data_IF_626715621338
#
_entry.id   IF_626715621338
#
_cell.length_a   1.000
_cell.length_b   1.000
_cell.length_c   1.000
_cell.angle_alpha   90.00
_cell.angle_beta   90.00
_cell.angle_gamma   90.00
#
_symmetry.space_group_name_H-M   'P 1'
#
loop_
_entity.id
_entity.type
_entity.pdbx_description
1 polymer ?
#
# COMPACT_ATOMS: atom_id res chain seq x y z
N UNK A 1 9.07 0.61 -31.47
CA UNK A 1 9.04 -0.60 -31.04
C UNK A 1 7.55 -0.64 -30.46
N UNK A 2 7.52 -0.25 -29.29
CA UNK A 2 5.97 0.04 -28.32
C UNK A 2 4.90 1.17 -29.30
N UNK A 3 5.59 2.07 -29.79
CA UNK A 3 4.80 3.34 -30.63
C UNK A 3 4.44 2.48 -31.69
N UNK A 4 5.27 1.85 -32.32
CA UNK A 4 4.61 0.55 -33.94
C UNK A 4 3.65 -0.24 -33.33
N UNK A 5 3.60 -0.78 -32.02
CA UNK A 5 3.04 -1.86 -31.87
C UNK A 5 1.28 -0.95 -31.44
N UNK A 6 1.53 0.11 -30.90
CA UNK A 6 0.25 1.10 -30.11
C UNK A 6 -0.26 1.51 -31.37
N UNK A 7 0.40 1.69 -32.34
CA UNK A 7 -0.29 2.23 -33.42
C UNK A 7 -0.95 1.78 -34.82
N UNK A 8 -0.51 0.03 -34.96
CA UNK A 8 -1.24 -0.33 -35.30
C UNK A 8 -2.79 -1.24 -34.88
N UNK A 9 -2.57 -1.15 -33.87
CA UNK A 9 -4.24 -1.46 -32.52
C UNK A 9 -5.15 -0.73 -32.68
N UNK A 10 -4.96 0.37 -33.56
CA UNK A 10 -6.13 0.89 -33.87
C UNK A 10 -6.12 2.28 -32.79
N UNK A 11 -4.83 3.03 -32.27
CA UNK A 11 -5.03 4.46 -31.73
C UNK A 11 -4.97 4.00 -29.99
N UNK A 12 -4.62 4.91 -29.61
CA UNK A 12 -5.19 4.93 -27.96
C UNK A 12 -6.36 4.93 -27.54
N UNK A 13 -6.79 3.74 -27.96
CA UNK A 13 -8.36 3.40 -26.82
C UNK A 13 -8.35 3.84 -25.31
N UNK A 14 -9.38 3.89 -25.04
CA UNK A 14 -9.02 4.12 -23.03
C UNK A 14 -9.01 2.92 -22.53
N UNK A 15 -8.42 1.69 -23.54
CA UNK A 15 -8.24 0.43 -22.21
C UNK A 15 -7.37 -0.19 -23.76
N UNK A 16 -5.92 -0.75 -23.06
CA UNK A 16 -5.32 -1.41 -23.89
C UNK A 16 -5.69 -2.97 -23.83
N UNK A 17 -5.65 -3.50 -25.38
CA UNK A 17 -5.74 -4.67 -25.90
C UNK A 17 -5.01 -5.49 -25.65
N UNK A 18 -4.90 -6.46 -24.02
CA UNK A 18 -4.06 -7.27 -23.34
C UNK A 18 -3.98 -8.62 -24.67
N UNK A 19 -5.32 -9.06 -24.99
CA UNK A 19 -4.85 -9.98 -25.25
C UNK A 19 -4.17 -10.03 -26.92
N UNK A 20 -4.83 -9.11 -27.30
CA UNK A 20 -4.05 -9.04 -29.13
C UNK A 20 -2.28 -8.85 -28.95
N UNK A 21 -2.16 -7.85 -27.88
CA UNK A 21 -0.42 -7.80 -27.51
C UNK A 21 -0.18 -8.64 -26.94
N UNK A 22 -0.19 -9.62 -26.13
CA UNK A 22 0.09 -10.45 -25.90
C UNK A 22 0.39 -11.70 -26.78
N UNK A 23 -0.64 -11.74 -28.18
CA UNK A 23 0.01 -12.89 -29.06
C UNK A 23 0.86 -12.48 -30.06
N UNK A 24 0.65 -10.97 -29.94
CA UNK A 24 2.20 -10.64 -30.79
C UNK A 24 3.28 -10.37 -30.63
N UNK A 25 3.46 -10.84 -29.08
CA UNK A 25 5.09 -10.24 -27.92
C UNK A 25 5.22 -12.33 -28.12
N UNK A 26 4.71 -12.77 -28.04
CA UNK A 26 4.83 -14.33 -28.24
C UNK A 26 5.58 -14.79 -29.32
N UNK A 27 4.82 -14.41 -30.37
CA UNK A 27 5.05 -14.22 -31.85
C UNK A 27 6.44 -13.61 -32.20
N UNK A 28 6.49 -12.71 -31.40
CA UNK A 28 8.23 -12.07 -31.34
C UNK A 28 9.16 -12.64 -31.34
N UNK A 29 8.90 -13.33 -29.63
CA UNK A 29 10.04 -13.71 -28.70
C UNK A 29 10.62 -15.11 -29.45
N UNK A 30 8.87 -15.75 -30.27
CA UNK A 30 9.49 -17.51 -30.86
C UNK A 30 10.43 -17.10 -32.57
N UNK A 31 9.90 -16.15 -32.86
CA UNK A 31 11.09 -15.46 -34.31
C UNK A 31 12.73 -15.09 -34.05
N UNK A 32 12.56 -14.39 -32.54
CA UNK A 32 13.93 -14.37 -32.06
C UNK A 32 14.36 -15.22 -31.80
N UNK A 33 13.91 -16.68 -31.46
CA UNK A 33 15.08 -17.46 -30.57
C UNK A 33 14.78 -17.16 -28.91
N UNK A 34 13.97 -16.43 -28.43
CA UNK A 34 14.77 -16.26 -27.23
C UNK A 34 13.69 -17.48 -26.46
N UNK A 35 14.38 -17.60 -25.19
CA UNK A 35 13.94 -19.07 -24.66
C UNK A 35 14.57 -18.64 -23.25
N UNK A 36 13.73 -18.86 -21.89
CA UNK A 36 12.53 -19.22 -22.26
C UNK A 36 11.00 -18.69 -22.77
N UNK A 37 10.37 -18.71 -23.38
CA UNK A 37 9.00 -17.48 -24.22
C UNK A 37 7.82 -17.84 -22.93
N UNK A 38 7.44 -16.86 -22.77
CA UNK A 38 6.40 -16.52 -22.16
C UNK A 38 5.50 -16.71 -22.94
N UNK A 39 4.37 -17.09 -22.98
CA UNK A 39 2.68 -17.51 -23.84
C UNK A 39 2.31 -16.69 -24.06
N UNK A 40 1.39 -16.16 -24.67
CA UNK A 40 0.32 -14.85 -24.43
C UNK A 40 -0.72 -15.57 -23.42
N UNK A 41 -1.28 -15.96 -22.63
CA UNK A 41 -1.64 -16.53 -21.56
C UNK A 41 -0.75 -15.89 -20.53
N UNK A 42 0.44 -16.48 -20.15
CA UNK A 42 1.56 -15.38 -19.09
C UNK A 42 1.81 -14.23 -19.37
N UNK A 43 1.98 -13.71 -20.46
CA UNK A 43 1.71 -12.47 -20.64
C UNK A 43 0.70 -11.36 -20.41
N UNK A 44 -0.64 -12.23 -21.13
CA UNK A 44 -1.73 -11.44 -20.41
C UNK A 44 -2.07 -11.18 -18.60
N UNK A 45 -1.35 -12.30 -18.20
CA UNK A 45 -2.00 -12.39 -16.49
C UNK A 45 -0.54 -11.42 -15.98
N UNK A 46 0.56 -11.45 -16.49
CA UNK A 46 1.66 -10.04 -16.47
C UNK A 46 1.06 -9.16 -16.45
N UNK A 47 0.59 -8.72 -17.65
CA UNK A 47 0.30 -6.87 -17.56
C UNK A 47 -1.16 -6.85 -17.28
N UNK A 48 -1.61 -7.22 -16.79
CA UNK A 48 -3.29 -7.28 -16.23
C UNK A 48 -2.56 -7.20 -14.35
N UNK A 49 -1.83 -8.09 -13.76
CA UNK A 49 -1.02 -8.00 -12.58
C UNK A 49 -0.26 -6.53 -12.78
N UNK A 50 0.29 -6.13 -13.41
CA UNK A 50 1.33 -4.64 -13.87
C UNK A 50 0.34 -3.47 -13.75
N UNK A 51 -0.88 -3.78 -14.34
CA UNK A 51 -1.44 -2.47 -14.34
C UNK A 51 -1.92 -2.08 -12.70
N UNK A 52 -2.38 -2.97 -12.00
CA UNK A 52 -2.98 -3.24 -10.70
C UNK A 52 -1.95 -2.69 -10.08
N UNK A 53 -0.68 -2.70 -10.05
CA UNK A 53 0.74 -3.01 -9.31
C UNK A 53 0.93 -1.07 -9.51
N UNK A 54 0.66 -1.08 -10.56
CA UNK A 54 1.40 0.33 -11.41
C UNK A 54 0.25 1.33 -11.15
N UNK A 55 -0.99 1.21 -10.89
CA UNK A 55 -2.22 2.45 -10.59
C UNK A 55 -2.25 2.54 -9.13
N UNK A 56 -2.12 1.73 -8.32
CA UNK A 56 -2.12 1.53 -6.64
C UNK A 56 -0.94 2.71 -6.57
N UNK A 57 0.30 2.41 -6.72
CA UNK A 57 1.82 2.69 -6.82
C UNK A 57 1.55 4.45 -7.00
N UNK A 58 0.53 4.20 -7.95
CA UNK A 58 0.75 5.99 -8.53
C UNK A 58 -0.34 6.92 -7.56
N UNK A 59 -1.49 6.29 -7.55
CA UNK A 59 -2.42 6.69 -5.94
C UNK A 59 -2.10 7.10 -4.94
N UNK A 60 -0.98 6.21 -4.40
CA UNK A 60 0.06 6.39 -3.58
C UNK A 60 0.70 7.14 -3.47
N UNK A 61 1.22 7.99 -4.48
CA UNK A 61 1.95 8.42 -4.40
C UNK A 61 1.66 10.16 -4.45
N UNK A 62 0.28 10.22 -4.95
CA UNK A 62 -0.40 11.28 -5.16
C UNK A 62 -0.16 12.18 -6.69
N UNK A 63 0.26 11.26 -7.59
CA UNK A 63 0.93 11.91 -8.58
C UNK A 63 0.17 11.52 -9.99
N UNK A 64 -1.60 11.59 -9.44
CA UNK A 64 -2.29 11.32 -10.39
C UNK A 64 -3.70 12.28 -10.20
N UNK A 65 -3.93 13.22 -10.70
CA UNK A 65 -5.23 14.02 -10.64
C UNK A 65 -6.43 13.25 -10.93
N UNK A 66 -7.16 14.13 -9.73
CA UNK A 66 -8.73 13.56 -9.50
C UNK A 66 -9.28 12.48 -10.48
N UNK A 67 -9.28 13.43 -11.88
CA UNK A 67 -10.34 12.55 -13.18
C UNK A 67 -8.91 11.54 -13.66
N UNK A 68 -8.25 11.49 -13.57
CA UNK A 68 -7.20 10.86 -14.38
C UNK A 68 -6.98 9.42 -13.10
N UNK A 69 -7.11 9.66 -11.51
CA UNK A 69 -7.85 8.51 -10.83
C UNK A 69 -8.94 7.71 -11.25
N UNK A 70 -10.10 8.92 -11.55
CA UNK A 70 -11.34 8.04 -11.59
C UNK A 70 -11.48 6.84 -12.86
N UNK A 71 -10.64 7.41 -13.58
CA UNK A 71 -10.71 6.63 -15.28
C UNK A 71 -10.06 5.42 -15.29
N UNK A 72 -8.62 6.11 -14.39
CA UNK A 72 -8.32 4.18 -14.30
C UNK A 72 -8.40 3.25 -13.30
N UNK A 73 -9.36 3.87 -12.10
CA UNK A 73 -10.55 3.03 -10.99
C UNK A 73 -11.02 1.72 -12.29
N UNK A 74 -11.77 2.58 -13.26
CA UNK A 74 -12.80 1.91 -13.96
C UNK A 74 -12.05 0.62 -14.74
N UNK A 75 -10.96 0.68 -15.52
CA UNK A 75 -9.81 -0.44 -16.26
C UNK A 75 -9.10 -0.99 -14.62
N UNK A 76 -8.91 -0.50 -13.90
CA UNK A 76 -8.37 -1.43 -12.90
C UNK A 76 -9.47 -2.28 -12.29
N UNK A 77 -10.97 -1.89 -11.99
CA UNK A 77 -11.76 -2.78 -11.76
C UNK A 77 -12.14 -3.78 -12.83
N UNK A 78 -11.79 -3.61 -13.86
CA UNK A 78 -12.08 -4.64 -14.92
C UNK A 78 -11.03 -5.53 -14.93
N UNK A 79 -9.56 -4.75 -14.90
CA UNK A 79 -8.23 -5.80 -14.94
C UNK A 79 -8.47 -6.88 -13.60
N UNK A 80 -9.08 -6.16 -12.63
CA UNK A 80 -9.26 -6.97 -11.22
C UNK A 80 -10.23 -8.56 -11.62
N UNK A 81 -11.36 -8.17 -12.58
CA UNK A 81 -12.39 -9.15 -12.76
C UNK A 81 -11.99 -9.97 -13.40
N UNK A 82 -10.98 -9.92 -14.46
CA UNK A 82 -10.24 -10.69 -15.32
C UNK A 82 -9.15 -11.50 -14.65
N UNK A 83 -8.55 -11.43 -13.49
CA UNK A 83 -7.70 -11.68 -12.64
C UNK A 83 -8.28 -12.23 -11.94
N UNK A 84 -9.37 -12.57 -10.99
CA UNK A 84 -10.23 -13.59 -10.50
C UNK A 84 -11.19 -14.57 -11.39
N UNK A 85 -11.06 -14.48 -12.87
CA UNK A 85 -11.11 -15.46 -14.09
C UNK A 85 -9.87 -16.37 -14.06
N UNK A 86 -8.81 -15.56 -14.49
CA UNK A 86 -7.45 -16.47 -14.93
C UNK A 86 -6.56 -17.20 -14.00
N UNK A 87 -6.87 -16.40 -12.49
CA UNK A 87 -6.36 -16.94 -11.52
C UNK A 87 -6.67 -16.67 -10.08
N UNK A 88 -7.83 -17.89 -9.98
CA UNK A 88 -8.71 -18.16 -9.41
C UNK A 88 -7.99 -18.19 -7.61
N UNK A 89 -6.75 -19.25 -7.67
CA UNK A 89 -5.49 -19.42 -6.64
C UNK A 89 -5.49 -18.09 -5.99
N UNK A 90 -4.84 -16.97 -6.87
CA UNK A 90 -4.62 -15.33 -6.22
C UNK A 90 -6.28 -14.59 -5.35
N UNK A 91 -7.42 -15.06 -5.79
CA UNK A 91 -8.36 -14.61 -5.46
C UNK A 91 -8.29 -13.82 -3.80
N UNK A 92 -7.50 -14.43 -2.78
CA UNK A 92 -7.81 -13.69 -1.52
C UNK A 92 -6.52 -12.54 -1.47
N UNK A 93 -5.72 -12.24 -2.40
CA UNK A 93 -4.97 -11.03 -2.83
C UNK A 93 -5.51 -10.45 -3.77
N UNK A 94 -6.80 -10.59 -4.89
CA UNK A 94 -7.29 -9.91 -5.78
C UNK A 94 -8.40 -9.32 -4.95
N UNK A 95 -9.00 -9.57 -3.71
CA UNK A 95 -9.92 -9.12 -2.86
C UNK A 95 -9.37 -8.14 -2.43
N UNK A 96 -8.39 -8.33 -2.32
CA UNK A 96 -7.52 -7.56 -1.05
C UNK A 96 -6.87 -6.06 -1.78
N UNK A 97 -6.79 -6.41 -3.09
CA UNK A 97 -6.63 -5.41 -3.99
C UNK A 97 -7.79 -4.01 -4.62
N UNK A 98 -8.24 -4.78 -4.58
CA UNK A 98 -10.03 -4.40 -5.06
C UNK A 98 -10.44 -3.77 -4.24
N UNK A 99 -10.08 -3.96 -2.57
CA UNK A 99 -10.38 -2.86 -1.61
C UNK A 99 -9.72 -1.72 -1.57
N UNK A 100 -8.50 -2.40 -1.87
CA UNK A 100 -7.28 -0.85 -1.71
C UNK A 100 -7.66 0.18 -3.05
N UNK A 101 -8.30 -0.44 -3.58
CA UNK A 101 -8.72 0.32 -4.99
C UNK A 101 -9.91 1.49 -4.91
N UNK A 102 -10.74 0.84 -4.39
CA UNK A 102 -11.66 1.20 -3.73
C UNK A 102 -11.78 2.56 -3.12
N UNK A 103 -10.79 2.28 -1.68
CA UNK A 103 -10.33 2.73 -0.36
C UNK A 103 -10.07 4.20 -0.46
N UNK A 104 -9.20 4.33 -1.95
CA UNK A 104 -8.61 5.31 -2.36
C UNK A 104 -10.33 6.54 -2.75
N UNK A 105 -11.42 6.24 -2.66
CA UNK A 105 -12.52 6.69 -2.78
C UNK A 105 -13.51 6.76 -2.46
N UNK A 106 -13.83 7.79 -1.30
CA UNK A 106 -14.51 7.95 -0.25
C UNK A 106 -15.90 7.60 -0.68
N UNK A 107 -16.43 7.62 -1.82
CA UNK A 107 -18.31 7.26 -2.14
C UNK A 107 -17.86 5.48 -2.44
N UNK A 108 -16.78 4.83 -2.06
CA UNK A 108 -16.81 3.36 -2.35
C UNK A 108 -16.39 3.30 -1.17
N UNK A 109 -16.53 3.02 -0.09
CA UNK A 109 -15.93 2.69 1.40
C UNK A 109 -16.67 1.71 1.89
N UNK A 110 -18.50 1.42 0.94
CA UNK A 110 -18.82 0.64 1.48
C UNK A 110 -18.24 -0.66 0.59
N UNK A 111 -18.36 -0.45 -0.32
CA UNK A 111 -17.59 -1.90 -1.49
C UNK A 111 -16.36 -2.22 -1.22
N UNK A 112 -15.42 -0.78 -0.69
CA UNK A 112 -14.08 -1.28 0.21
C UNK A 112 -14.18 -2.25 0.87
N UNK A 113 -14.86 -1.96 2.08
CA UNK A 113 -15.55 -3.00 3.29
C UNK A 113 -15.86 -4.39 2.74
N UNK A 114 -16.72 -4.62 1.77
CA UNK A 114 -17.38 -6.19 0.99
C UNK A 114 -15.71 -6.11 0.90
N UNK A 115 -14.90 -6.08 -0.25
CA UNK A 115 -14.00 -6.50 -0.51
C UNK A 115 -12.73 -6.78 0.14
N UNK A 116 -12.60 -6.15 1.22
CA UNK A 116 -11.81 -6.43 2.11
C UNK A 116 -12.26 -8.18 3.64
N UNK A 117 -13.97 -8.12 3.11
CA UNK A 117 -14.29 -9.65 4.32
C UNK A 117 -14.03 -10.40 2.98
N UNK A 118 -14.40 -10.28 1.83
CA UNK A 118 -13.94 -11.57 0.99
C UNK A 118 -12.99 -11.78 0.96
N UNK A 119 -11.83 -10.71 1.31
CA UNK A 119 -10.15 -10.70 1.24
C UNK A 119 -9.91 -11.83 2.31
N UNK A 120 -10.33 -11.78 3.69
CA UNK A 120 -10.37 -12.13 4.85
C UNK A 120 -10.74 -13.49 4.69
N UNK A 121 -11.71 -13.53 4.67
CA UNK A 121 -12.68 -15.21 4.36
C UNK A 121 -11.34 -15.68 3.59
N UNK A 122 -11.70 -15.81 2.16
CA UNK A 122 -10.57 -16.75 1.20
C UNK A 122 -9.37 -16.76 1.60
N UNK A 123 -8.63 -15.51 2.29
CA UNK A 123 -7.28 -15.35 3.39
C UNK A 123 -7.02 -16.88 4.10
N UNK A 124 -7.98 -17.00 5.27
CA UNK A 124 -8.77 -17.99 6.20
C UNK A 124 -8.89 -18.94 5.45
N UNK A 125 -9.69 -19.73 4.50
CA UNK A 125 -9.61 -20.75 4.06
C UNK A 125 -8.02 -21.21 3.42
N UNK A 126 -7.55 -20.33 2.75
CA UNK A 126 -6.14 -21.01 2.25
C UNK A 126 -5.19 -20.38 2.76
N UNK A 127 -5.05 -20.54 4.20
CA UNK A 127 -4.09 -19.92 5.30
C UNK A 127 -2.64 -19.14 4.80
N UNK A 128 -3.37 -18.01 3.81
CA UNK A 128 -2.67 -17.04 3.69
C UNK A 128 -2.20 -15.95 4.31
N UNK A 129 -1.04 -16.12 5.26
CA UNK A 129 -1.57 -15.43 6.68
C UNK A 129 -0.82 -13.66 6.19
N UNK A 130 -0.16 -13.39 5.05
CA UNK A 130 0.33 -12.56 4.78
C UNK A 130 -0.79 -11.61 3.79
N UNK A 131 -1.75 -12.15 3.84
CA UNK A 131 -3.40 -11.88 3.54
C UNK A 131 -4.07 -11.80 4.75
N UNK A 132 -4.08 -12.43 5.39
CA UNK A 132 -5.15 -12.35 6.45
C UNK A 132 -4.65 -11.22 7.27
N UNK A 133 -3.61 -11.23 7.54
CA UNK A 133 -3.22 -10.02 8.13
C UNK A 133 -3.24 -8.31 7.70
N UNK A 134 -3.47 -7.97 6.26
CA UNK A 134 -3.41 -7.02 5.68
C UNK A 134 -4.43 -7.19 5.22
N UNK A 135 -5.87 -7.92 5.07
CA UNK A 135 -7.34 -7.65 4.81
C UNK A 135 -7.94 -7.62 5.99
N UNK A 136 -7.28 -8.24 7.51
CA UNK A 136 -8.27 -8.06 8.55
C UNK A 136 -7.60 -6.23 9.18
N UNK A 137 -6.49 -6.00 8.94
CA UNK A 137 -6.09 -4.50 9.25
C UNK A 137 -6.61 -3.52 8.32
N UNK A 138 -6.75 -3.80 7.19
CA UNK A 138 -7.48 -2.60 6.59
C UNK A 138 -8.72 -2.24 6.30
N UNK A 139 -9.69 -3.92 6.93
CA UNK A 139 -11.09 -3.94 7.30
C UNK A 139 -11.25 -3.12 8.63
N UNK A 140 -10.68 -3.36 9.56
CA UNK A 140 -10.88 -2.69 10.80
C UNK A 140 -10.58 -0.34 10.47
N UNK A 141 -9.58 -0.18 9.76
CA UNK A 141 -9.18 0.72 9.46
C UNK A 141 -10.35 1.20 8.52
N UNK A 142 -10.87 0.33 7.65
CA UNK A 142 -12.32 1.03 6.70
C UNK A 142 -13.24 0.94 8.18
N UNK A 143 -13.57 0.31 8.45
CA UNK A 143 -14.74 0.38 10.16
C UNK A 143 -14.99 1.85 10.57
N UNK A 144 -13.56 2.07 10.96
CA UNK A 144 -13.24 3.51 12.00
C UNK A 144 -13.61 4.26 11.20
N UNK A 145 -13.16 4.33 9.63
CA UNK A 145 -13.35 5.95 8.97
C UNK A 145 -14.55 5.95 8.17
N UNK A 146 -15.78 5.18 8.80
CA UNK A 146 -17.38 4.85 8.81
C UNK A 146 -17.56 4.26 7.67
N UNK A 147 -16.54 3.20 6.74
CA UNK A 147 -17.54 2.27 5.38
C UNK A 147 -17.92 1.61 5.50
N UNK A 148 -18.96 1.69 6.76
CA UNK A 148 -20.60 1.24 6.90
C UNK A 148 -21.11 1.78 7.49
N UNK A 149 -21.11 3.06 7.42
CA UNK A 149 -21.57 4.10 8.72
C UNK A 149 -21.37 5.24 9.22
N UNK A 150 -21.86 5.82 10.29
CA UNK A 150 -21.09 6.74 11.20
C UNK A 150 -21.14 6.10 12.66
N UNK A 151 -21.33 4.35 12.46
CA UNK A 151 -20.19 4.09 13.50
C UNK A 151 -20.08 2.97 13.34
N UNK A 152 -19.54 2.57 14.26
CA UNK A 152 -18.41 1.06 14.38
C UNK A 152 -18.49 0.38 15.26
N UNK A 153 -18.62 -1.69 15.37
CA UNK A 153 -18.60 -2.65 16.61
C UNK A 153 -17.03 -2.44 16.98
N UNK A 154 -17.21 -2.21 18.35
CA UNK A 154 -15.86 -2.13 19.14
C UNK A 154 -15.64 -4.09 19.38
N UNK A 155 -16.38 -4.38 19.18
CA UNK A 155 -15.97 -6.18 19.42
C UNK A 155 -15.70 -6.57 17.84
N UNK A 156 -16.16 -5.91 16.75
CA UNK A 156 -15.95 -6.61 15.19
C UNK A 156 -14.38 -6.22 15.29
N UNK A 157 -13.99 -5.06 15.42
CA UNK A 157 -12.40 -4.50 15.44
C UNK A 157 -11.78 -4.97 16.18
N UNK A 158 -12.11 -5.19 17.41
CA UNK A 158 -11.20 -5.93 18.19
C UNK A 158 -10.85 -7.80 17.90
N UNK A 159 -11.92 -8.06 17.09
CA UNK A 159 -11.45 -9.68 16.27
C UNK A 159 -10.80 -9.05 15.10
N UNK A 160 -10.91 -8.14 14.73
CA UNK A 160 -9.87 -7.92 13.54
C UNK A 160 -8.67 -7.48 13.56
N UNK A 161 -7.89 -6.81 14.70
CA UNK A 161 -7.44 -6.70 15.13
C UNK A 161 -6.29 -7.46 15.64
N UNK A 162 -6.88 -8.74 16.35
CA UNK A 162 -6.65 -10.15 17.22
C UNK A 162 -6.01 -10.55 16.12
N UNK A 163 -6.65 -10.82 15.10
CA UNK A 163 -6.41 -11.35 13.74
C UNK A 163 -5.38 -10.93 13.40
N UNK A 164 -5.17 -10.02 12.46
CA UNK A 164 -4.46 -9.72 12.27
C UNK A 164 -2.74 -9.86 12.97
N UNK A 165 -2.58 -9.29 14.41
CA UNK A 165 -1.90 -9.31 15.32
C UNK A 165 -0.93 -11.06 14.91
N UNK A 166 -2.34 -12.10 15.16
CA UNK A 166 -1.88 -13.67 15.19
C UNK A 166 -1.58 -14.07 14.12
N UNK A 167 -1.76 -13.25 12.55
CA UNK A 167 -0.99 -13.52 11.28
C UNK A 167 0.17 -12.99 11.13
N UNK A 168 0.70 -11.70 11.82
CA UNK A 168 1.51 -11.04 11.69
C UNK A 168 2.64 -12.32 12.50
N UNK A 169 2.50 -12.68 13.50
CA UNK A 169 3.42 -13.75 14.54
C UNK A 169 3.70 -14.55 13.29
N UNK A 170 3.08 -15.12 12.49
CA UNK A 170 3.17 -16.51 11.78
C UNK A 170 3.96 -16.29 10.43
N UNK A 171 4.34 -15.19 10.24
CA UNK A 171 5.11 -14.34 8.94
C UNK A 171 6.38 -14.03 9.47
N UNK A 172 6.83 -14.31 10.42
CA UNK A 172 8.67 -13.26 11.17
C UNK A 172 9.54 -14.02 10.05
N UNK A 173 10.01 -15.13 9.79
CA UNK A 173 10.99 -15.75 8.82
C UNK A 173 11.11 -15.30 7.36
N UNK A 174 10.41 -15.00 7.05
CA UNK A 174 10.56 -14.08 5.40
C UNK A 174 10.44 -12.60 4.93
N UNK A 175 9.86 -11.76 6.04
CA UNK A 175 9.15 -10.44 5.51
C UNK A 175 10.60 -9.97 5.81
N UNK A 176 10.99 -8.55 5.47
CA UNK A 176 11.54 -7.66 5.94
C UNK A 176 11.54 -6.85 6.88
N UNK A 177 12.67 -6.95 7.89
CA UNK A 177 12.59 -6.68 9.25
C UNK A 177 11.74 -5.56 9.91
N UNK A 178 12.19 -4.28 8.58
CA UNK A 178 11.73 -2.89 8.77
C UNK A 178 9.92 -2.75 8.24
N UNK A 179 9.52 -3.59 7.51
CA UNK A 179 7.97 -4.18 6.98
C UNK A 179 7.39 -4.71 8.38
N UNK A 180 7.83 -5.60 8.70
CA UNK A 180 7.36 -6.30 10.13
C UNK A 180 7.28 -5.23 11.09
N UNK A 181 8.34 -4.66 11.56
CA UNK A 181 8.31 -3.96 12.70
C UNK A 181 7.23 -2.66 12.45
N UNK A 182 7.23 -2.45 11.13
CA UNK A 182 6.07 -1.36 10.32
C UNK A 182 4.98 -1.60 10.70
N UNK A 183 4.20 -2.95 10.31
CA UNK A 183 2.90 -3.60 10.69
C UNK A 183 2.48 -3.94 12.31
N UNK A 184 3.56 -3.96 12.81
CA UNK A 184 3.50 -4.17 14.14
C UNK A 184 3.03 -2.90 15.17
N UNK A 185 3.96 -1.81 14.41
CA UNK A 185 3.27 -0.66 14.89
C UNK A 185 1.70 -0.59 14.94
N UNK A 186 1.61 -0.50 13.48
CA UNK A 186 0.13 0.03 12.90
C UNK A 186 -1.18 -0.68 13.69
N UNK A 187 -0.51 -2.52 13.81
CA UNK A 187 -1.95 -2.68 14.62
C UNK A 187 -1.69 -2.54 15.98
N UNK A 188 -0.93 -1.67 17.00
CA UNK A 188 -0.89 -1.95 18.29
C UNK A 188 -0.79 -0.19 18.44
N UNK A 189 -1.32 0.98 17.20
CA UNK A 189 -2.06 2.24 17.20
C UNK A 189 -3.59 1.46 17.20
N UNK A 190 -3.31 1.42 16.05
CA UNK A 190 -5.08 0.72 16.00
C UNK A 190 -5.93 0.07 17.47
N UNK A 191 -4.71 -0.52 17.78
CA UNK A 191 -5.59 -1.38 19.42
C UNK A 191 -5.39 -0.37 20.13
N UNK A 192 -4.66 0.57 20.61
CA UNK A 192 -4.91 1.56 21.51
C UNK A 192 -6.01 2.35 21.53
N UNK A 193 -6.28 2.86 19.60
CA UNK A 193 -7.40 4.34 19.51
C UNK A 193 -8.64 2.93 19.69
N UNK A 194 -8.92 1.97 19.82
CA UNK A 194 -9.63 0.94 19.93
C UNK A 194 -10.27 0.87 21.44
N UNK A 195 -9.09 0.88 22.09
CA UNK A 195 -8.92 0.92 23.75
C UNK A 195 -9.85 2.74 24.36
N UNK A 196 -8.80 3.52 23.63
CA UNK A 196 -9.80 4.82 24.28
C UNK A 196 -10.44 4.88 23.35
N UNK A 197 -11.45 4.38 22.37
CA UNK A 197 -12.54 4.83 21.98
C UNK A 197 -13.61 3.99 22.99
N UNK A 198 -13.32 2.50 23.34
CA UNK A 198 -14.16 1.77 23.82
C UNK A 198 -14.28 2.08 25.64
N UNK A 199 -13.02 2.93 26.04
CA UNK A 199 -12.76 3.77 27.06
C UNK A 199 -14.11 4.63 27.50
N UNK A 200 -14.04 5.75 26.74
CA UNK A 200 -15.09 6.50 26.69
C UNK A 200 -16.85 6.31 26.42
N UNK A 201 -16.97 5.39 26.27
CA UNK A 201 -18.02 4.89 26.04
C UNK A 201 -18.74 3.16 26.58
N UNK A 202 -18.24 2.79 27.67
CA UNK A 202 -17.82 1.04 27.79
C UNK A 202 -19.06 0.28 27.93
N UNK A 203 -20.37 1.29 27.77
CA UNK A 203 -21.84 0.57 27.88
C UNK A 203 -21.95 0.67 26.08
N UNK A 204 -21.20 1.12 25.42
CA UNK A 204 -22.11 1.19 24.18
C UNK A 204 -21.58 0.08 23.31
N UNK A 205 -22.23 -0.51 22.59
CA UNK A 205 -21.83 -1.58 21.76
C UNK A 205 -20.80 -1.32 20.02
N UNK A 206 -21.71 0.13 20.06
CA UNK A 206 -21.02 0.76 18.50
C UNK A 206 -20.63 2.06 19.48
N UNK A 207 -19.47 2.74 18.34
CA UNK A 207 -18.72 3.63 18.61
C UNK A 207 -18.77 4.73 17.59
N UNK A 208 -18.94 6.13 17.38
CA UNK A 208 -18.94 7.02 16.45
C UNK A 208 -17.75 6.70 15.73
N UNK A 209 -17.75 6.99 13.70
CA UNK A 209 -16.01 7.12 13.12
C UNK A 209 -15.48 7.93 14.14
N UNK A 210 -14.05 7.20 13.93
CA UNK A 210 -13.04 8.31 14.83
C UNK A 210 -13.08 9.29 13.84
N UNK A 211 -12.37 10.72 14.40
CA UNK A 211 -12.49 11.83 13.38
C UNK A 211 -10.53 11.99 12.83
N UNK A 212 -10.61 11.16 12.10
CA UNK A 212 -9.13 10.83 11.46
C UNK A 212 -8.71 12.01 10.91
N UNK A 213 -7.72 12.59 11.07
CA UNK A 213 -6.85 13.21 10.14
C UNK A 213 -6.28 12.06 9.01
N UNK A 214 -5.87 12.22 7.39
CA UNK A 214 -5.49 11.58 6.36
C UNK A 214 -6.23 11.15 5.96
N UNK A 215 -6.25 11.42 4.72
CA UNK A 215 -6.22 10.44 3.47
C UNK A 215 -5.26 9.56 3.30
N UNK A 216 -6.13 8.08 3.42
CA UNK A 216 -4.96 6.99 3.74
C UNK A 216 -3.87 7.11 3.27
N UNK A 217 -2.99 7.57 3.65
CA UNK A 217 -1.31 7.87 3.81
C UNK A 217 -1.30 6.35 3.90
N UNK A 218 -0.76 5.27 2.91
CA UNK A 218 -0.01 4.40 3.06
C UNK A 218 1.57 4.99 3.05
N UNK A 219 2.06 5.00 4.52
CA UNK A 219 3.70 4.83 5.27
C UNK A 219 4.00 5.11 4.01
N UNK A 220 4.27 6.40 3.84
CA UNK A 220 5.14 7.09 2.48
C UNK A 220 6.66 6.34 2.72
N UNK A 221 6.64 5.26 1.68
CA UNK A 221 8.31 4.83 1.38
C UNK A 221 9.19 6.03 1.39
N UNK A 222 9.98 5.66 2.50
CA UNK A 222 11.15 7.02 2.84
C UNK A 222 11.86 7.78 2.01
N UNK A 223 11.78 8.60 1.73
CA UNK A 223 12.66 9.75 0.26
C UNK A 223 13.90 10.04 0.94
N UNK A 224 15.02 9.63 -0.23
CA UNK A 224 16.22 10.02 0.11
C UNK A 224 16.38 11.75 0.19
N UNK A 225 16.76 12.29 1.18
CA UNK A 225 17.02 13.53 1.03
C UNK A 225 17.47 14.34 0.27
N UNK A 226 18.78 13.30 -0.37
CA UNK A 226 19.14 13.66 -1.45
C UNK A 226 19.05 13.84 -3.05
N UNK A 227 18.38 12.83 -3.46
CA UNK A 227 17.13 12.73 -5.05
C UNK A 227 15.80 12.70 -4.98
N UNK A 228 15.38 12.98 -3.36
CA UNK A 228 13.58 12.45 -3.38
C UNK A 228 13.11 10.86 -3.61
N UNK A 229 14.02 10.34 -4.37
CA UNK A 229 13.74 9.45 -4.62
C UNK A 229 12.78 8.11 -3.38
N UNK A 230 12.08 7.49 -3.39
CA UNK A 230 11.81 6.48 -2.22
C UNK A 230 12.95 5.34 -2.41
N UNK A 231 13.11 4.70 -1.66
CA UNK A 231 14.15 3.74 -0.98
C UNK A 231 13.29 2.84 -0.07
N UNK A 232 13.29 1.72 0.11
CA UNK A 232 12.81 0.63 1.45
C UNK A 232 13.70 0.79 2.54
N UNK A 233 14.96 0.40 1.33
CA UNK A 233 15.88 1.29 2.63
C UNK A 233 17.43 2.25 2.47
N UNK A 234 17.47 3.11 3.38
CA UNK A 234 17.54 4.16 3.85
C UNK A 234 18.80 4.13 4.80
N UNK A 235 20.18 4.79 4.44
CA UNK A 235 21.15 4.89 5.35
C UNK A 235 21.09 6.50 5.79
N UNK A 236 20.66 6.74 7.53
CA UNK A 236 20.80 7.92 8.46
C UNK A 236 21.98 8.61 7.87
N UNK A 237 21.98 10.28 8.08
CA UNK A 237 23.59 10.82 8.26
C UNK A 237 23.86 10.08 9.99
N UNK A 238 25.25 9.49 9.92
CA UNK A 238 25.71 9.08 11.24
C UNK A 238 25.42 10.65 12.20
N UNK A 239 26.17 11.93 11.95
CA UNK A 239 25.88 12.57 12.64
C UNK A 239 24.45 13.42 13.12
N UNK A 240 23.87 14.07 12.42
CA UNK A 240 22.59 14.46 12.69
C UNK A 240 21.06 13.60 12.83
N UNK A 241 21.51 12.16 12.41
CA UNK A 241 20.41 11.13 12.20
C UNK A 241 19.19 11.35 11.74
N UNK A 242 18.98 12.87 11.15
CA UNK A 242 17.88 13.25 10.63
C UNK A 242 17.22 12.68 8.96
N UNK A 243 18.74 13.16 8.21
CA UNK A 243 18.70 13.23 6.90
C UNK A 243 19.03 11.64 6.45
N UNK A 244 18.51 10.64 5.21
CA UNK A 244 18.68 9.53 5.10
C UNK A 244 18.66 9.66 3.58
N UNK A 245 19.91 8.77 3.44
CA UNK A 245 19.98 8.54 1.74
C UNK A 245 20.00 7.12 1.22
N UNK A 246 19.41 6.56 0.00
CA UNK A 246 19.76 5.82 -0.88
C UNK A 246 21.29 5.27 -0.92
N UNK A 247 22.11 5.75 -0.83
CA UNK A 247 23.59 5.92 -1.78
C UNK A 247 24.58 6.75 -0.69
N UNK A 248 25.40 6.48 -0.64
CA UNK A 248 26.63 7.70 -0.14
C UNK A 248 26.48 8.46 -1.39
N UNK A 249 26.41 8.64 -2.63
CA UNK A 249 26.55 9.46 -3.76
C UNK A 249 25.49 10.80 -3.21
N UNK A 250 24.22 10.16 -3.23
CA UNK A 250 23.51 11.07 -2.43
C UNK A 250 23.68 11.50 -1.44
N UNK A 251 24.45 11.34 -0.54
CA UNK A 251 24.23 11.93 0.66
C UNK A 251 25.95 12.80 0.32
N UNK A 252 26.46 12.41 -0.42
CA UNK A 252 28.07 13.78 -0.67
C UNK A 252 27.21 14.71 -1.75
N UNK A 253 26.25 14.69 -2.26
CA UNK A 253 26.20 15.58 -3.13
C UNK A 253 24.93 16.66 -2.15
N UNK A 254 23.94 15.95 -1.40
CA UNK A 254 22.80 16.48 -0.55
C UNK A 254 24.39 17.63 0.32
N UNK A 255 25.24 17.04 0.62
CA UNK A 255 26.22 17.40 1.76
C UNK A 255 26.87 19.06 0.85
N UNK A 256 27.22 18.43 -0.30
CA UNK A 256 27.88 19.53 -0.73
C UNK A 256 27.51 20.74 -1.75
N UNK A 257 26.12 20.29 -2.24
CA UNK A 257 25.01 21.44 -3.35
C UNK A 257 24.11 21.10 -2.74
N UNK A 258 23.51 21.12 -2.41
CA UNK A 258 22.12 20.77 -1.49
C UNK A 258 21.85 21.35 -0.06
N UNK A 259 22.88 21.89 0.51
CA UNK A 259 22.87 22.58 2.03
C UNK A 259 22.99 22.13 2.90
N UNK A 260 22.93 20.47 2.90
CA UNK A 260 22.61 19.66 4.38
C UNK A 260 23.83 19.74 5.28
N UNK A 261 25.04 20.27 5.07
CA UNK A 261 26.25 20.88 5.97
C UNK A 261 26.32 21.64 6.79
N UNK A 262 25.08 22.69 6.56
CA UNK A 262 24.55 23.79 7.03
C UNK A 262 23.66 23.44 8.47
N UNK A 263 22.58 22.71 7.76
CA UNK A 263 21.22 22.01 8.54
C UNK A 263 21.97 21.22 9.13
N UNK A 264 22.91 20.46 8.50
CA UNK A 264 23.25 19.06 10.03
C UNK A 264 23.74 19.76 11.23
N UNK A 265 24.46 20.92 11.08
CA UNK A 265 24.89 21.60 12.24
C UNK A 265 23.92 22.03 13.24
N UNK A 266 22.99 22.53 12.65
CA UNK A 266 21.88 23.13 13.13
C UNK A 266 21.09 22.14 14.27
N UNK A 267 20.60 20.97 13.32
CA UNK A 267 20.14 19.75 14.07
C UNK A 267 21.24 18.86 15.14
N UNK A 268 22.45 18.87 14.84
CA UNK A 268 22.90 18.15 15.96
C UNK A 268 22.94 19.21 17.24
N UNK A 269 23.06 21.21 17.13
CA UNK A 269 22.90 21.67 18.66
C UNK A 269 21.55 21.75 19.20
N UNK A 270 20.34 20.79 18.88
CA UNK A 270 18.37 20.90 18.70
C UNK A 270 18.74 20.01 19.64
N UNK A 271 19.38 18.42 19.32
CA UNK A 271 19.32 17.44 19.83
C UNK A 271 19.28 17.20 21.41
N UNK A 272 19.70 18.09 22.08
CA UNK A 272 20.37 17.82 23.55
C UNK A 272 19.58 18.68 24.87
N UNK A 273 18.25 19.10 24.35
CA UNK A 273 17.41 19.98 25.30
C UNK A 273 15.49 19.39 25.47
N UNK A 274 15.93 17.81 25.99
CA UNK A 274 14.13 17.95 26.20
C UNK A 274 14.59 17.11 26.72
N UNK A 275 14.47 17.17 28.35
CA UNK A 275 15.11 16.31 29.81
C UNK A 275 15.08 17.09 30.92
N UNK A 276 13.85 17.14 31.80
CA UNK A 276 14.44 17.56 33.07
C UNK A 276 13.78 19.14 33.40
N UNK A 277 12.27 18.87 33.66
CA UNK A 277 12.20 20.11 35.16
C UNK A 277 10.27 19.98 35.28
N UNK A 278 10.85 18.90 36.62
CA UNK A 278 9.87 18.53 37.53
C UNK A 278 10.68 19.55 38.81
N UNK A 279 9.13 20.44 39.50
CA UNK A 279 9.61 20.77 41.07
C UNK A 279 10.06 21.78 41.44
N UNK A 280 8.95 23.16 41.73
CA UNK A 280 8.83 23.36 42.80
C UNK A 280 9.37 24.90 43.42
N UNK A 281 7.62 25.26 43.54
CA UNK A 281 7.52 26.09 44.76
C UNK A 281 5.97 26.63 44.65
#
# INVERSE_FOLDING_TARGET
MLRDIAERAGGITSQPDYPAAAVALELHQRNAGSAPVLNAAEMRLLALYMQQNAHLALLRRGQVGVSDAQRRLAADLSANRQLMELDPSAGACLHWKRGELMSAFQYLDAEAVAAYRSSLRAALEHKSHSVEMVAALRLAESLFSGGTGPFWSVEEVRGLLATAKSALAKFKPWMPLALHAQFRGEIADDIQSVNEAAACSPEQAMTPVLDAPHVRQFSSIPRCSGCGRQATSLKKCSRCRVAAYCSRACQVHHWKEGGHKQECAQLEAGSGGAGGSSAGS
#
